data_IF_240898496123
#
_entry.id   IF_240898496123
#
_cell.length_a   1.000
_cell.length_b   1.000
_cell.length_c   1.000
_cell.angle_alpha   90.00
_cell.angle_beta   90.00
_cell.angle_gamma   90.00
#
_symmetry.space_group_name_H-M   'P 1'
#
loop_
_entity.id
_entity.type
_entity.pdbx_description
1 polymer ?
#
# COMPACT_ATOMS: atom_id res chain seq x y z
N UNK A 1 -14.14 -7.97 12.31
CA UNK A 1 -12.59 -7.58 12.47
C UNK A 1 -11.84 -7.95 11.25
N UNK A 2 -12.11 -8.06 10.06
CA UNK A 2 -11.45 -8.35 8.71
C UNK A 2 -11.39 -6.74 8.50
N UNK A 3 -12.02 -5.92 8.34
CA UNK A 3 -11.99 -4.26 7.91
C UNK A 3 -11.20 -3.51 8.22
N UNK A 4 -10.42 -3.64 9.64
CA UNK A 4 -9.51 -2.75 10.16
C UNK A 4 -8.05 -3.57 9.41
N UNK A 5 -7.89 -4.90 9.37
CA UNK A 5 -6.44 -5.11 8.73
C UNK A 5 -6.26 -4.72 7.23
N UNK A 6 -7.65 -4.85 6.50
CA UNK A 6 -7.55 -4.56 5.29
C UNK A 6 -7.77 -2.79 5.07
N UNK A 7 -7.96 -1.44 6.10
CA UNK A 7 -7.70 -0.41 5.66
C UNK A 7 -6.68 -0.46 6.11
N UNK A 8 -5.15 -0.95 7.02
CA UNK A 8 -4.52 -0.73 7.46
C UNK A 8 -3.47 -1.09 6.10
N UNK A 9 -3.86 -2.26 5.36
CA UNK A 9 -2.89 -3.15 4.39
C UNK A 9 -3.25 -2.19 3.46
N UNK A 10 -4.26 -0.82 3.02
CA UNK A 10 -4.47 -0.05 1.76
C UNK A 10 -4.15 0.83 1.90
N UNK A 11 -3.93 1.39 3.25
CA UNK A 11 -3.11 3.01 3.66
C UNK A 11 -1.82 3.51 3.49
N UNK A 12 -1.00 3.01 2.85
CA UNK A 12 -0.08 3.48 2.09
C UNK A 12 -0.28 4.39 1.08
N UNK A 13 -0.93 3.01 -0.12
CA UNK A 13 -1.13 3.62 -1.53
C UNK A 13 -2.43 4.48 -1.59
N UNK A 14 -3.59 4.57 -0.54
CA UNK A 14 -3.89 5.56 -0.30
C UNK A 14 -3.31 6.81 -0.40
N UNK A 15 -2.52 7.32 0.63
CA UNK A 15 -1.61 8.28 1.09
C UNK A 15 -0.65 8.85 0.09
N UNK A 16 -0.30 7.34 -0.95
CA UNK A 16 0.32 8.32 -1.89
C UNK A 16 -0.80 8.52 -3.03
N UNK A 17 -1.85 8.21 -3.38
CA UNK A 17 -2.33 8.44 -4.40
C UNK A 17 -3.37 10.02 -4.06
N UNK A 18 -3.62 10.17 -2.83
CA UNK A 18 -3.64 11.46 -2.12
C UNK A 18 -2.72 12.57 -2.35
N UNK A 19 -1.26 12.19 -2.52
CA UNK A 19 0.06 13.39 -2.53
C UNK A 19 0.30 13.13 -4.13
N UNK A 20 -0.47 12.56 -5.05
CA UNK A 20 0.35 12.47 -6.01
C UNK A 20 -0.71 13.21 -7.10
N UNK A 21 -1.83 13.33 -5.77
CA UNK A 21 -3.31 14.47 -6.88
C UNK A 21 -4.23 13.00 -7.70
N UNK A 22 -4.19 12.07 -7.90
CA UNK A 22 -4.84 11.27 -8.76
C UNK A 22 -6.17 11.62 -8.29
N UNK A 23 -6.86 12.17 -9.60
CA UNK A 23 -8.64 12.52 -9.55
C UNK A 23 -9.50 11.20 -9.94
N UNK A 24 -8.58 10.68 -10.99
CA UNK A 24 -9.44 9.46 -11.86
C UNK A 24 -9.46 8.40 -10.99
N UNK A 25 -10.86 7.59 -10.63
CA UNK A 25 -11.19 6.50 -9.77
C UNK A 25 -10.57 5.21 -10.15
N UNK A 26 -9.76 4.69 -11.77
CA UNK A 26 -9.23 3.68 -12.13
C UNK A 26 -8.22 3.99 -11.80
N UNK A 27 -7.46 4.97 -11.74
CA UNK A 27 -5.75 5.51 -12.13
C UNK A 27 -5.51 4.93 -10.61
N UNK A 28 -6.13 5.24 -9.88
CA UNK A 28 -6.35 5.40 -7.95
C UNK A 28 -6.67 3.97 -7.63
N UNK A 29 -7.52 3.28 -8.27
CA UNK A 29 -7.48 1.58 -7.49
C UNK A 29 -5.47 1.16 -8.13
N UNK A 30 -5.76 1.77 -9.60
CA UNK A 30 -3.87 0.93 -9.80
C UNK A 30 -3.36 1.55 -9.04
N UNK A 31 -2.81 3.09 -8.99
CA UNK A 31 -1.50 3.62 -8.16
C UNK A 31 -2.04 2.63 -6.56
N UNK A 32 -3.21 2.68 -5.65
CA UNK A 32 -3.12 1.80 -4.37
C UNK A 32 -2.70 0.60 -4.55
N UNK A 33 -3.28 -0.13 -5.52
CA UNK A 33 -2.35 -1.74 -5.28
C UNK A 33 -0.92 -1.82 -5.74
N UNK A 34 -0.43 -0.92 -7.00
CA UNK A 34 0.95 -1.00 -7.04
C UNK A 34 2.18 -0.46 -5.62
N UNK A 35 1.08 0.78 -4.91
CA UNK A 35 2.55 1.26 -3.73
C UNK A 35 2.22 0.07 -2.34
N UNK A 36 1.08 -0.13 -2.58
CA UNK A 36 0.66 -1.23 -1.42
C UNK A 36 1.61 -2.72 -1.65
N UNK A 37 1.64 -2.96 -2.96
CA UNK A 37 2.64 -4.32 -3.55
C UNK A 37 4.17 -3.75 -2.85
N UNK A 38 4.29 -2.77 -3.53
CA UNK A 38 6.22 -2.08 -3.32
C UNK A 38 6.15 -1.98 -1.53
N UNK A 39 5.20 -1.69 -0.93
CA UNK A 39 5.67 -0.98 0.69
C UNK A 39 5.53 -2.89 1.60
N UNK A 40 4.31 -3.64 0.87
CA UNK A 40 4.17 -4.47 1.92
C UNK A 40 5.50 -5.79 1.45
N UNK A 41 6.22 -5.75 0.18
CA UNK A 41 6.65 -6.77 -0.47
C UNK A 41 8.04 -6.12 0.21
N UNK A 42 8.60 -4.56 0.27
CA UNK A 42 9.72 -4.17 0.93
C UNK A 42 9.78 -4.42 2.81
N UNK A 43 8.76 -4.39 3.00
CA UNK A 43 8.73 -4.63 4.80
C UNK A 43 9.09 -5.77 4.69
N UNK A 44 8.28 -6.67 4.48
CA UNK A 44 8.22 -8.29 4.02
C UNK A 44 9.68 -8.66 3.58
N UNK A 45 10.41 -8.45 2.86
CA UNK A 45 12.06 -8.13 2.67
C UNK A 45 13.33 -7.92 4.02
N UNK A 46 12.60 -6.83 4.63
CA UNK A 46 13.16 -5.63 5.76
C UNK A 46 12.89 -7.30 7.04
N UNK A 47 12.07 -7.20 7.03
CA UNK A 47 11.72 -8.28 8.28
C UNK A 47 12.38 -9.84 8.01
N UNK A 48 12.45 -10.34 6.84
CA UNK A 48 12.92 -11.69 6.41
C UNK A 48 14.49 -11.51 6.59
N UNK A 49 15.20 -9.76 6.19
CA UNK A 49 16.38 -9.48 6.54
C UNK A 49 16.56 -9.87 8.31
N UNK A 50 15.90 -8.87 8.78
CA UNK A 50 16.24 -8.89 10.34
C UNK A 50 15.98 -9.98 10.89
N UNK A 51 15.36 -10.93 10.49
CA UNK A 51 15.16 -12.05 11.33
C UNK A 51 15.91 -13.54 11.05
N UNK A 52 16.96 -13.24 9.91
CA UNK A 52 17.64 -13.84 9.15
C UNK A 52 18.97 -13.56 9.70
#
# INVERSE_FOLDING_TARGET
>A
MTAVLTKGFLLPGDLVSNLVGIRKADDRGMMRTLINMLFWNLVGAFVALYFA
#
